data_IF_514115134112
#
_entry.id   IF_514115134112
#
_cell.length_a   1.000
_cell.length_b   1.000
_cell.length_c   1.000
_cell.angle_alpha   90.00
_cell.angle_beta   90.00
_cell.angle_gamma   90.00
#
_symmetry.space_group_name_H-M   'P 1'
#
loop_
_entity.id
_entity.type
_entity.pdbx_description
1 polymer ?
#
# COMPACT_ATOMS: atom_id res chain seq x y z
N UNK A 1 -25.93 -16.52 4.80
CA UNK A 1 -24.23 -15.40 5.02
C UNK A 1 -23.69 -16.74 6.03
N UNK A 2 -22.25 -16.48 5.69
CA UNK A 2 -21.11 -17.17 6.20
C UNK A 2 -20.28 -16.17 7.19
N UNK A 3 -20.14 -16.64 8.41
CA UNK A 3 -19.67 -16.32 9.54
C UNK A 3 -17.96 -16.57 9.41
N UNK A 4 -17.26 -15.31 9.28
CA UNK A 4 -15.71 -15.33 9.81
C UNK A 4 -14.98 -14.92 11.19
N UNK A 5 -14.32 -15.79 11.43
CA UNK A 5 -13.71 -15.34 12.71
C UNK A 5 -12.95 -13.69 12.49
N UNK A 6 -12.65 -12.97 13.12
CA UNK A 6 -11.91 -11.09 12.96
C UNK A 6 -11.75 -10.90 14.16
N UNK A 7 -10.68 -9.78 14.07
CA UNK A 7 -10.26 -8.95 14.90
C UNK A 7 -11.00 -7.66 14.77
N UNK A 8 -11.47 -7.17 15.47
CA UNK A 8 -12.42 -6.05 15.04
C UNK A 8 -12.16 -4.28 15.78
N UNK A 9 -12.27 -3.29 15.67
CA UNK A 9 -12.04 -2.05 16.34
C UNK A 9 -13.40 -1.61 17.01
N UNK A 10 -13.97 -1.43 18.03
CA UNK A 10 -15.26 -1.05 18.39
C UNK A 10 -15.61 0.79 18.79
N UNK A 11 -14.42 1.12 18.88
CA UNK A 11 -14.16 2.51 18.91
C UNK A 11 -13.25 3.36 18.64
N UNK A 12 -12.82 4.73 18.37
CA UNK A 12 -11.34 4.75 17.82
C UNK A 12 -10.63 5.08 19.16
N UNK A 13 -10.37 4.82 20.32
CA UNK A 13 -9.72 4.59 21.20
C UNK A 13 -9.70 3.03 22.10
N UNK A 14 -10.40 2.24 21.88
CA UNK A 14 -9.93 0.75 22.38
C UNK A 14 -8.90 -0.03 21.26
N UNK A 15 -8.42 -0.94 22.13
CA UNK A 15 -7.60 -1.92 21.13
C UNK A 15 -9.04 -2.75 20.84
N UNK A 16 -8.34 -3.23 19.31
CA UNK A 16 -8.94 -4.21 18.47
C UNK A 16 -9.22 -6.06 19.01
N UNK A 17 -10.41 -6.16 19.46
CA UNK A 17 -10.73 -7.16 20.00
C UNK A 17 -11.31 -8.14 18.96
N UNK A 18 -10.82 -9.65 19.22
CA UNK A 18 -11.65 -10.94 18.61
C UNK A 18 -12.89 -11.19 18.17
N UNK A 19 -13.68 -10.77 17.50
CA UNK A 19 -15.29 -10.77 17.11
C UNK A 19 -15.37 -12.25 16.02
N UNK A 20 -16.91 -12.08 15.56
CA UNK A 20 -17.35 -12.58 14.41
C UNK A 20 -17.72 -11.79 13.26
N UNK A 21 -17.44 -11.50 12.05
CA UNK A 21 -18.65 -10.69 11.07
C UNK A 21 -19.02 -11.86 9.87
N UNK A 22 -20.11 -10.89 9.70
CA UNK A 22 -20.97 -11.63 8.79
C UNK A 22 -20.08 -11.52 7.64
N UNK A 23 -20.23 -12.50 6.52
CA UNK A 23 -20.30 -12.18 5.38
C UNK A 23 -21.30 -11.87 4.20
N UNK A 24 -21.54 -11.53 3.72
CA UNK A 24 -22.19 -11.21 2.87
C UNK A 24 -22.23 -12.26 1.31
N UNK A 25 -23.80 -13.18 0.93
CA UNK A 25 -24.08 -14.09 0.37
C UNK A 25 -23.44 -13.90 -0.61
N UNK A 26 -22.80 -15.49 -1.56
CA UNK A 26 -21.85 -15.31 -2.45
C UNK A 26 -22.50 -15.28 -4.13
N UNK A 27 -22.60 -13.77 -4.54
CA UNK A 27 -23.46 -13.24 -5.89
C UNK A 27 -22.70 -14.38 -7.20
N UNK A 28 -23.22 -13.87 -8.21
CA UNK A 28 -23.16 -14.44 -9.42
C UNK A 28 -21.46 -14.17 -10.17
N UNK A 29 -21.09 -12.81 -9.73
CA UNK A 29 -19.73 -12.67 -9.95
C UNK A 29 -18.79 -12.89 -8.90
N UNK A 30 -19.22 -12.71 -7.92
CA UNK A 30 -18.35 -13.17 -6.71
C UNK A 30 -17.15 -14.16 -5.90
N UNK A 31 -15.72 -13.78 -5.83
CA UNK A 31 -14.87 -15.03 -5.45
C UNK A 31 -14.86 -15.01 -3.66
N UNK A 32 -15.18 -16.13 -3.30
CA UNK A 32 -15.26 -15.96 -1.95
C UNK A 32 -13.61 -16.61 -1.52
N UNK A 33 -13.35 -15.89 -0.86
CA UNK A 33 -11.33 -16.16 -0.49
C UNK A 33 -11.44 -16.86 1.01
N UNK A 34 -10.89 -17.62 1.47
CA UNK A 34 -10.59 -17.58 2.37
C UNK A 34 -8.85 -17.32 2.49
N UNK A 35 -9.03 -16.51 3.49
CA UNK A 35 -7.69 -15.34 3.51
C UNK A 35 -6.51 -16.34 4.40
N UNK A 36 -5.49 -16.55 3.78
CA UNK A 36 -4.49 -16.58 4.80
C UNK A 36 -2.87 -15.43 5.39
N UNK A 37 -2.91 -14.69 4.83
CA UNK A 37 -2.62 -13.56 5.24
C UNK A 37 -3.34 -11.66 4.90
N UNK A 38 -2.62 -11.21 5.80
CA UNK A 38 -3.74 -9.87 6.07
C UNK A 38 -1.86 -9.04 6.51
N UNK A 39 -1.93 -8.18 5.28
CA UNK A 39 -0.69 -7.14 6.00
C UNK A 39 -1.47 -5.98 6.60
N UNK A 40 -0.48 -5.43 7.96
CA UNK A 40 -1.05 -4.31 8.76
C UNK A 40 -0.01 -2.84 7.92
N UNK A 41 -1.25 -1.89 7.94
CA UNK A 41 -0.82 -0.87 7.13
C UNK A 41 -1.20 0.48 8.11
N UNK A 42 -0.28 1.68 7.52
CA UNK A 42 -0.25 2.68 8.42
C UNK A 42 -2.10 3.11 8.13
N UNK A 43 -2.36 3.22 7.29
CA UNK A 43 -3.92 3.14 6.34
C UNK A 43 -5.13 2.59 7.73
N UNK A 44 -4.53 0.97 8.13
CA UNK A 44 -5.56 0.55 9.21
C UNK A 44 -5.64 1.32 10.30
N UNK A 45 -4.50 1.77 10.83
CA UNK A 45 -4.15 2.37 12.35
C UNK A 45 -4.79 3.68 12.17
N UNK A 46 -4.55 4.55 11.31
CA UNK A 46 -5.77 5.59 10.95
C UNK A 46 -6.92 5.94 10.76
N UNK A 47 -7.39 4.92 10.02
CA UNK A 47 -9.14 4.59 9.82
C UNK A 47 -9.54 4.46 11.32
N UNK A 48 -8.60 2.99 11.82
CA UNK A 48 -9.28 2.62 13.17
C UNK A 48 -9.19 3.80 14.30
N UNK A 49 -8.19 4.39 14.18
CA UNK A 49 -8.51 5.74 15.27
C UNK A 49 -9.15 6.72 14.91
N UNK A 50 -10.02 7.18 13.36
CA UNK A 50 -10.85 8.32 13.23
C UNK A 50 -9.95 9.33 12.54
N UNK A 51 -8.84 9.04 12.48
CA UNK A 51 -7.87 10.16 11.79
C UNK A 51 -7.76 10.86 10.41
N UNK A 52 -8.37 10.11 9.87
CA UNK A 52 -9.07 10.94 8.87
C UNK A 52 -10.72 10.76 8.86
N UNK A 53 -11.44 11.26 10.07
CA UNK A 53 -12.95 11.84 9.97
C UNK A 53 -13.18 10.36 10.50
N UNK A 54 -14.49 10.22 10.90
CA UNK A 54 -15.09 8.84 11.71
C UNK A 54 -15.42 7.75 10.89
N UNK A 55 -14.94 6.49 11.69
CA UNK A 55 -15.54 5.23 10.97
C UNK A 55 -16.51 4.33 11.84
N UNK A 56 -16.91 3.96 10.63
CA UNK A 56 -18.07 2.54 10.69
C UNK A 56 -17.56 1.58 11.97
N UNK A 57 -18.15 1.66 13.06
CA UNK A 57 -17.83 0.31 13.90
C UNK A 57 -19.21 -0.09 13.84
N UNK A 58 -18.74 -1.31 14.46
CA UNK A 58 -17.31 -1.97 14.97
C UNK A 58 -16.62 -2.45 13.08
N UNK A 59 -15.42 -2.25 13.14
CA UNK A 59 -14.92 -1.95 11.90
C UNK A 59 -14.15 -3.19 12.30
N UNK A 60 -13.65 -4.28 11.53
CA UNK A 60 -12.43 -5.15 10.91
C UNK A 60 -11.73 -4.20 9.84
N UNK A 61 -10.10 -3.77 10.32
CA UNK A 61 -9.37 -3.52 9.12
C UNK A 61 -8.69 -4.69 8.06
N UNK A 62 -8.02 -3.88 7.52
CA UNK A 62 -6.89 -4.52 6.52
C UNK A 62 -7.64 -4.53 5.46
N UNK A 63 -6.59 -4.22 4.26
CA UNK A 63 -6.83 -3.98 2.48
C UNK A 63 -5.69 -4.79 1.95
N UNK A 64 -4.67 -5.44 2.65
CA UNK A 64 -3.61 -6.29 2.25
C UNK A 64 -3.92 -7.88 2.47
N UNK A 65 -4.81 -8.47 1.83
CA UNK A 65 -5.54 -9.46 1.92
C UNK A 65 -4.63 -10.78 0.71
N UNK A 66 -4.28 -11.62 0.99
CA UNK A 66 -3.68 -12.63 0.29
C UNK A 66 -4.29 -13.90 1.03
N UNK A 67 -4.66 -14.92 0.31
CA UNK A 67 -5.24 -16.11 -0.11
C UNK A 67 -5.24 -16.82 -1.41
N UNK A 68 -6.43 -17.81 -0.49
CA UNK A 68 -6.74 -19.02 -1.63
C UNK A 68 -8.10 -19.07 -2.00
N UNK A 69 -8.66 -18.61 -3.55
CA UNK A 69 -10.09 -18.99 -3.71
C UNK A 69 -10.75 -20.03 -3.09
N UNK A 70 -11.51 -20.25 -2.51
CA UNK A 70 -12.31 -21.37 -1.79
C UNK A 70 -13.66 -21.54 -2.45
N UNK A 71 -14.42 -20.67 -3.05
CA UNK A 71 -15.49 -20.61 -3.69
C UNK A 71 -15.96 -19.44 -4.40
N UNK A 72 -16.60 -20.22 -6.08
CA UNK A 72 -16.87 -18.73 -7.49
C UNK A 72 -18.32 -18.78 -7.06
N UNK A 73 -18.71 -17.45 -7.70
CA UNK A 73 -19.62 -17.51 -8.33
C UNK A 73 -20.61 -18.10 -9.51
N UNK A 74 -21.56 -18.26 -9.96
CA UNK A 74 -21.34 -19.23 -10.71
C UNK A 74 -21.72 -18.48 -11.97
N UNK A 75 -20.90 -17.27 -12.35
CA UNK A 75 -21.02 -16.38 -13.21
C UNK A 75 -18.92 -15.78 -13.28
N UNK A 76 -18.43 -16.19 -13.00
CA UNK A 76 -17.28 -15.79 -12.29
C UNK A 76 -16.17 -16.56 -13.68
N UNK A 77 -15.56 -16.07 -14.04
CA UNK A 77 -14.40 -16.45 -15.64
C UNK A 77 -13.12 -16.19 -15.16
N UNK A 78 -12.73 -15.13 -14.22
CA UNK A 78 -11.68 -14.79 -13.92
C UNK A 78 -10.35 -15.50 -12.86
N UNK A 79 -11.17 -16.90 -12.35
CA UNK A 79 -10.93 -17.50 -11.36
C UNK A 79 -11.45 -18.76 -10.97
N UNK A 80 -10.73 -19.50 -10.22
CA UNK A 80 -11.28 -20.44 -9.76
C UNK A 80 -10.82 -21.22 -8.30
N UNK A 81 -11.61 -22.08 -7.45
CA UNK A 81 -11.65 -22.77 -6.44
C UNK A 81 -9.76 -23.27 -6.75
N UNK A 82 -9.27 -23.01 -5.90
CA UNK A 82 -7.73 -23.32 -4.98
C UNK A 82 -6.23 -21.88 -5.67
N UNK A 83 -7.44 -20.96 -6.88
CA UNK A 83 -6.35 -20.01 -7.22
C UNK A 83 -5.77 -19.49 -6.06
N UNK A 84 -4.56 -18.80 -6.43
CA UNK A 84 -3.76 -17.89 -4.89
C UNK A 84 -4.09 -16.57 -5.56
N UNK A 85 -4.89 -15.48 -4.67
CA UNK A 85 -5.29 -14.25 -5.01
C UNK A 85 -5.27 -13.27 -4.18
N UNK A 86 -5.26 -11.94 -4.00
CA UNK A 86 -5.28 -11.15 -3.76
C UNK A 86 -5.96 -10.14 -3.48
N UNK A 87 -6.54 -8.97 -2.62
CA UNK A 87 -7.17 -8.19 -2.81
C UNK A 87 -6.87 -6.82 -1.70
N UNK A 88 -6.79 -5.75 -2.78
CA UNK A 88 -5.83 -4.80 -2.60
C UNK A 88 -6.73 -3.50 -1.82
N UNK A 89 -6.79 -2.05 -1.78
CA UNK A 89 -6.92 -1.01 -1.10
C UNK A 89 -8.60 -1.12 -1.46
N UNK A 90 -9.25 -1.43 -2.56
CA UNK A 90 -10.56 -1.38 -3.22
C UNK A 90 -10.93 -2.95 -3.55
N UNK A 91 -12.71 -3.22 -3.47
CA UNK A 91 -13.38 -4.23 -3.62
C UNK A 91 -14.69 -4.10 -4.62
N UNK A 92 -14.67 -2.85 -5.26
CA UNK A 92 -15.82 -2.57 -6.00
C UNK A 92 -15.39 -0.94 -6.80
N UNK A 93 -16.15 -0.91 -7.97
CA UNK A 93 -16.00 0.59 -8.76
C UNK A 93 -17.44 0.68 -9.74
N UNK A 94 -17.68 1.47 -10.52
CA UNK A 94 -18.64 1.52 -11.10
C UNK A 94 -18.51 0.94 -12.50
N UNK A 95 -17.67 0.72 -12.76
CA UNK A 95 -17.38 -0.04 -13.95
C UNK A 95 -17.50 0.58 -15.25
N UNK A 96 -17.91 1.73 -15.54
CA UNK A 96 -18.60 2.03 -16.61
C UNK A 96 -17.51 3.57 -17.02
N UNK A 97 -17.36 4.13 -15.78
CA UNK A 97 -17.22 5.74 -15.83
C UNK A 97 -15.95 5.75 -16.94
N UNK A 98 -15.53 6.88 -17.49
CA UNK A 98 -14.25 6.81 -17.97
C UNK A 98 -12.82 6.37 -17.97
N UNK A 99 -13.03 6.63 -16.56
CA UNK A 99 -11.86 6.02 -15.31
C UNK A 99 -11.53 4.72 -14.86
N UNK A 100 -12.67 3.92 -14.89
CA UNK A 100 -13.14 2.48 -14.63
C UNK A 100 -12.88 2.08 -16.02
N UNK A 101 -13.09 2.45 -17.43
CA UNK A 101 -12.39 1.92 -18.65
C UNK A 101 -11.69 2.23 -19.31
N UNK A 102 -10.59 2.57 -18.25
CA UNK A 102 -8.98 2.88 -18.34
C UNK A 102 -8.34 1.73 -17.59
N UNK A 103 -9.31 0.89 -16.47
CA UNK A 103 -8.44 0.25 -15.52
C UNK A 103 -7.75 1.44 -14.23
N UNK A 104 -8.53 2.74 -14.36
CA UNK A 104 -8.31 3.15 -13.33
C UNK A 104 -9.21 3.72 -12.45
N UNK A 105 -10.00 2.33 -11.74
CA UNK A 105 -10.71 2.18 -10.96
C UNK A 105 -10.77 2.97 -9.40
N UNK A 106 -9.46 3.84 -9.36
CA UNK A 106 -8.97 4.21 -7.81
C UNK A 106 -9.50 5.59 -8.20
N UNK A 107 -9.73 6.03 -9.52
CA UNK A 107 -10.24 7.34 -9.29
C UNK A 107 -11.73 7.15 -10.43
N UNK A 108 -12.72 6.10 -10.08
CA UNK A 108 -13.81 6.07 -10.18
C UNK A 108 -14.74 7.17 -9.79
N UNK A 109 -15.29 8.09 -10.82
CA UNK A 109 -16.11 9.65 -11.11
C UNK A 109 -17.75 9.42 -10.17
N UNK A 110 -18.05 8.07 -9.74
CA UNK A 110 -19.19 7.55 -8.98
C UNK A 110 -18.20 6.87 -7.52
N UNK A 111 -16.88 7.16 -7.12
CA UNK A 111 -16.31 6.84 -6.29
C UNK A 111 -16.30 4.91 -6.21
N UNK A 112 -14.65 4.70 -6.15
CA UNK A 112 -14.43 3.57 -5.74
C UNK A 112 -14.71 3.01 -3.91
N UNK A 113 -15.12 1.55 -4.06
CA UNK A 113 -15.58 1.13 -2.71
C UNK A 113 -14.35 0.17 -1.94
N UNK A 114 -14.06 0.80 -0.59
CA UNK A 114 -12.84 0.85 0.49
C UNK A 114 -13.18 -0.31 0.85
N UNK A 115 -12.14 -1.66 0.63
CA UNK A 115 -11.88 -2.82 1.21
C UNK A 115 -12.43 -2.88 2.77
N UNK A 116 -12.42 -1.91 3.42
CA UNK A 116 -13.16 -2.10 4.72
C UNK A 116 -13.71 -0.99 5.02
N UNK A 117 -14.74 -0.40 5.95
CA UNK A 117 -15.36 0.64 6.37
C UNK A 117 -16.00 1.65 5.57
N UNK A 118 -16.15 1.00 3.96
CA UNK A 118 -17.01 1.70 3.06
C UNK A 118 -18.46 1.02 2.69
N UNK A 119 -19.31 2.19 2.38
CA UNK A 119 -20.53 1.35 1.65
C UNK A 119 -20.45 0.92 0.44
N UNK A 120 -20.37 0.04 0.62
CA UNK A 120 -20.24 -1.05 -1.05
C UNK A 120 -21.83 -0.67 -1.79
N UNK A 121 -21.97 -1.58 -3.06
CA UNK A 121 -23.02 -1.32 -3.86
C UNK A 121 -24.08 -2.40 -3.56
N UNK A 122 -24.19 -2.70 -2.90
CA UNK A 122 -25.28 -4.07 -1.87
C UNK A 122 -25.52 -3.06 -0.67
N UNK A 123 -25.02 -1.80 -0.54
CA UNK A 123 -25.65 -1.22 0.79
C UNK A 123 -24.70 -1.83 2.37
N UNK A 124 -24.30 -2.90 1.96
CA UNK A 124 -23.47 -3.39 3.09
C UNK A 124 -22.32 -2.27 3.57
N UNK A 125 -22.04 -2.47 4.72
CA UNK A 125 -20.37 -1.87 5.54
C UNK A 125 -19.78 -2.83 5.06
N UNK A 126 -18.42 -2.59 3.78
CA UNK A 126 -17.12 -3.77 3.61
C UNK A 126 -16.32 -3.61 4.77
N UNK A 127 -15.89 -5.19 5.18
CA UNK A 127 -15.33 -5.42 6.47
C UNK A 127 -14.16 -6.23 5.75
N UNK A 128 -12.90 -5.91 6.25
CA UNK A 128 -11.46 -6.20 5.99
C UNK A 128 -11.17 -7.22 5.79
N UNK A 129 -9.69 -7.61 6.09
CA UNK A 129 -8.95 -8.93 6.15
C UNK A 129 -8.50 -9.33 7.37
N UNK A 130 -8.84 -8.54 8.34
CA UNK A 130 -8.33 -9.15 9.73
C UNK A 130 -9.48 -10.08 9.95
N UNK A 131 -9.61 -11.16 9.17
CA UNK A 131 -10.61 -12.17 9.35
C UNK A 131 -10.21 -13.10 8.84
N UNK A 132 -10.89 -14.12 8.91
CA UNK A 132 -10.57 -15.45 8.29
C UNK A 132 -11.10 -15.88 6.19
N UNK A 133 -11.71 -14.73 6.27
CA UNK A 133 -12.45 -15.00 4.99
C UNK A 133 -12.95 -13.68 4.02
N UNK A 134 -13.04 -13.62 3.45
CA UNK A 134 -13.60 -12.05 2.66
C UNK A 134 -14.08 -12.30 1.19
N UNK A 135 -15.26 -12.01 0.95
CA UNK A 135 -16.45 -12.49 -0.80
C UNK A 135 -15.77 -10.91 -1.22
N UNK A 136 -15.56 -10.83 -2.39
CA UNK A 136 -15.38 -10.26 -3.67
C UNK A 136 -15.77 -10.40 -5.01
N UNK A 137 -15.83 -9.25 -5.40
CA UNK A 137 -16.47 -9.25 -7.15
C UNK A 137 -15.21 -9.83 -7.60
N UNK A 138 -15.43 -10.62 -8.77
CA UNK A 138 -13.80 -11.16 -9.55
C UNK A 138 -12.87 -10.04 -10.32
N UNK A 139 -13.56 -9.49 -10.34
CA UNK A 139 -13.12 -7.69 -11.32
C UNK A 139 -11.84 -6.97 -10.31
N UNK A 140 -11.93 -7.07 -8.93
CA UNK A 140 -11.59 -6.60 -7.47
C UNK A 140 -10.36 -7.93 -7.37
N UNK A 141 -10.52 -8.78 -7.43
CA UNK A 141 -9.34 -10.12 -7.09
C UNK A 141 -8.30 -10.24 -8.02
N UNK A 142 -6.96 -10.14 -7.51
CA UNK A 142 -5.36 -10.00 -8.27
C UNK A 142 -4.92 -11.83 -8.16
N UNK A 143 -4.60 -11.97 -9.06
CA UNK A 143 -3.79 -13.04 -9.08
C UNK A 143 -2.52 -13.02 -8.65
N UNK A 144 -1.79 -13.90 -7.40
CA UNK A 144 -0.82 -13.92 -6.85
C UNK A 144 0.15 -14.91 -7.69
N UNK A 145 0.97 -14.44 -8.48
CA UNK A 145 1.84 -15.18 -9.56
C UNK A 145 2.97 -16.48 -8.39
N UNK A 146 3.47 -17.63 -9.59
CA UNK A 146 4.03 -18.81 -8.84
C UNK A 146 5.37 -17.43 -8.62
N UNK A 147 5.91 -18.38 -7.91
CA UNK A 147 7.30 -17.50 -7.51
C UNK A 147 6.93 -16.04 -6.04
N UNK A 148 5.97 -15.48 -6.05
CA UNK A 148 5.81 -14.94 -4.80
C UNK A 148 5.41 -15.66 -3.61
N UNK A 149 4.88 -16.14 -2.74
CA UNK A 149 4.39 -16.41 -1.39
C UNK A 149 3.36 -15.54 -0.87
N UNK A 150 2.49 -16.09 -0.59
CA UNK A 150 1.27 -15.33 0.06
C UNK A 150 1.69 -14.55 1.36
N UNK A 151 2.06 -14.28 1.92
CA UNK A 151 2.86 -13.99 3.11
C UNK A 151 3.95 -12.71 2.64
N UNK A 152 4.27 -12.68 1.40
CA UNK A 152 5.39 -11.62 1.45
C UNK A 152 4.53 -10.57 0.05
N UNK A 153 3.61 -11.43 -0.64
CA UNK A 153 2.92 -10.80 -1.42
C UNK A 153 1.86 -9.98 -0.54
N UNK A 154 1.15 -10.00 0.18
CA UNK A 154 0.39 -9.62 0.81
C UNK A 154 0.44 -7.92 0.90
N UNK A 155 1.88 -7.47 1.21
CA UNK A 155 2.12 -5.63 1.30
C UNK A 155 2.16 -5.28 -0.01
N UNK A 156 2.27 -5.87 -0.67
CA UNK A 156 2.11 -5.70 -2.51
C UNK A 156 0.99 -5.05 -3.10
N UNK A 157 0.12 -5.09 -2.39
CA UNK A 157 -1.11 -5.00 -2.72
C UNK A 157 -1.91 -3.48 -1.89
N UNK A 158 -1.06 -3.01 -1.55
CA UNK A 158 -0.91 -1.48 -0.80
C UNK A 158 0.44 -0.81 -1.00
N UNK A 159 1.39 -1.15 -0.36
CA UNK A 159 2.65 -0.92 -0.64
C UNK A 159 3.40 -0.93 -1.86
N UNK A 160 3.49 -1.66 -2.37
CA UNK A 160 4.05 -2.26 -3.79
C UNK A 160 3.22 -1.38 -4.82
N UNK A 161 2.16 -1.03 -4.91
CA UNK A 161 1.51 -0.56 -5.70
C UNK A 161 1.57 0.71 -5.73
N UNK A 162 1.30 1.07 -4.41
CA UNK A 162 1.45 2.94 -4.32
C UNK A 162 3.27 3.53 -4.78
N UNK A 163 4.17 2.35 -4.24
CA UNK A 163 5.20 3.02 -4.89
C UNK A 163 5.66 2.35 -6.62
N UNK A 164 4.92 1.53 -7.06
CA UNK A 164 4.99 1.07 -8.30
C UNK A 164 4.28 2.04 -9.26
N UNK A 165 2.94 2.58 -9.11
CA UNK A 165 2.17 3.33 -10.13
C UNK A 165 3.15 4.98 -10.40
N UNK A 166 3.72 5.34 -9.20
CA UNK A 166 4.48 6.59 -9.64
C UNK A 166 6.04 6.38 -10.13
N UNK A 167 6.13 5.49 -9.94
CA UNK A 167 7.86 4.86 -10.19
C UNK A 167 7.17 4.66 -11.74
N UNK A 168 6.06 3.71 -11.93
CA UNK A 168 6.25 3.47 -14.00
C UNK A 168 5.25 5.36 -14.29
N UNK A 169 4.40 5.88 -13.68
CA UNK A 169 3.96 6.90 -14.41
C UNK A 169 5.30 8.11 -14.84
N UNK A 170 6.57 8.15 -14.41
CA UNK A 170 7.18 9.09 -14.38
C UNK A 170 8.21 8.65 -14.79
N UNK A 171 8.51 7.47 -15.10
CA UNK A 171 9.55 6.70 -16.14
C UNK A 171 10.77 6.68 -15.12
N UNK A 172 10.78 5.83 -13.81
CA UNK A 172 12.10 5.67 -12.80
C UNK A 172 12.97 4.47 -13.32
N UNK A 173 12.98 4.45 -14.61
CA UNK A 173 13.83 3.53 -15.69
C UNK A 173 15.53 3.47 -15.50
N UNK A 174 15.96 3.14 -16.10
CA UNK A 174 17.22 2.71 -16.81
C UNK A 174 18.22 4.66 -16.98
N UNK A 175 18.68 4.95 -16.54
CA UNK A 175 19.31 6.22 -16.60
C UNK A 175 18.90 7.33 -15.82
N UNK A 176 17.94 7.19 -14.88
CA UNK A 176 17.18 7.99 -14.28
C UNK A 176 17.73 7.69 -12.62
N UNK A 177 17.95 8.65 -11.95
CA UNK A 177 18.54 8.98 -11.30
C UNK A 177 16.98 9.57 -9.41
N UNK A 178 16.55 8.56 -9.23
CA UNK A 178 15.46 8.53 -8.19
C UNK A 178 15.50 8.54 -6.42
N UNK A 179 15.21 9.31 -6.10
CA UNK A 179 15.39 9.72 -4.41
C UNK A 179 14.33 9.28 -3.99
N UNK A 180 14.31 8.19 -3.14
CA UNK A 180 12.97 7.50 -1.99
C UNK A 180 13.44 8.31 -0.43
N UNK A 181 12.45 9.00 0.05
CA UNK A 181 12.25 10.05 1.42
C UNK A 181 11.99 8.84 2.11
N UNK A 182 12.52 8.42 3.30
CA UNK A 182 12.01 7.70 3.95
C UNK A 182 12.20 6.16 3.63
N UNK A 183 12.42 5.45 4.58
CA UNK A 183 12.88 3.82 4.82
C UNK A 183 11.59 3.18 5.44
N UNK A 184 10.64 3.33 5.14
CA UNK A 184 9.78 2.06 6.06
C UNK A 184 9.05 1.49 5.06
N UNK A 185 7.61 0.89 5.37
CA UNK A 185 6.83 0.09 4.82
C UNK A 185 6.53 0.35 2.90
N UNK A 186 6.62 1.55 2.81
CA UNK A 186 6.30 2.32 1.20
C UNK A 186 8.24 2.46 0.47
N UNK A 187 8.63 2.92 1.81
CA UNK A 187 9.86 2.97 1.27
C UNK A 187 10.21 2.21 0.75
N UNK A 188 11.00 1.11 1.40
CA UNK A 188 11.85 -0.49 1.35
C UNK A 188 11.10 -0.91 -0.39
N UNK A 189 9.81 -1.15 -0.14
CA UNK A 189 9.33 -1.14 -2.04
C UNK A 189 9.79 -0.47 -3.10
N UNK A 190 9.81 1.10 -2.45
CA UNK A 190 10.18 2.18 -3.77
C UNK A 190 11.55 1.41 -4.17
N UNK A 191 12.35 1.41 -2.89
CA UNK A 191 13.89 1.05 -3.72
C UNK A 191 13.85 0.04 -4.52
N UNK A 192 13.20 -1.56 -4.16
CA UNK A 192 13.27 -2.49 -4.47
C UNK A 192 13.03 -2.15 -5.80
N UNK A 193 11.45 -1.87 -6.09
CA UNK A 193 10.97 -1.48 -7.68
C UNK A 193 12.07 -0.41 -8.22
N UNK A 194 12.25 0.63 -8.16
CA UNK A 194 12.70 1.64 -8.44
C UNK A 194 14.42 0.69 -9.28
N UNK A 195 15.23 0.08 -8.15
CA UNK A 195 16.31 -0.91 -8.64
C UNK A 195 16.23 -1.76 -9.34
N UNK A 196 14.78 -2.26 -9.78
CA UNK A 196 14.64 -3.69 -10.22
C UNK A 196 14.34 -3.02 -12.26
N UNK A 197 13.40 -2.07 -11.86
CA UNK A 197 13.38 -0.61 -13.09
C UNK A 197 14.54 -0.39 -13.44
N UNK A 198 15.90 -0.33 -12.80
CA UNK A 198 16.83 0.14 -13.56
C UNK A 198 17.61 1.61 -13.22
N UNK A 199 16.99 2.59 -12.05
CA UNK A 199 16.90 3.52 -11.66
C UNK A 199 18.47 3.53 -11.12
N UNK A 200 19.31 4.46 -10.88
CA UNK A 200 20.36 5.18 -9.85
C UNK A 200 19.74 5.52 -8.66
N UNK A 201 19.16 4.06 -7.55
CA UNK A 201 18.42 4.96 -6.38
C UNK A 201 19.43 5.51 -5.05
N UNK A 202 18.85 6.60 -4.97
CA UNK A 202 19.43 6.86 -3.57
C UNK A 202 18.37 7.04 -2.23
N UNK A 203 18.46 6.75 -1.04
CA UNK A 203 17.58 6.93 -0.20
C UNK A 203 18.08 8.08 0.68
N UNK A 204 17.06 8.51 1.02
CA UNK A 204 17.17 9.51 2.13
C UNK A 204 16.45 9.67 3.15
N UNK A 205 16.80 9.27 4.21
CA UNK A 205 16.75 9.48 5.54
C UNK A 205 16.65 10.16 6.41
N UNK A 206 16.70 10.19 8.09
CA UNK A 206 17.06 11.74 8.74
C UNK A 206 18.00 11.19 9.67
N UNK A 207 18.37 9.62 9.71
CA UNK A 207 19.17 9.14 10.02
C UNK A 207 20.18 8.27 9.34
N UNK A 208 21.54 7.74 9.57
CA UNK A 208 21.88 6.55 8.72
C UNK A 208 21.62 5.06 9.06
N UNK A 209 20.81 4.96 10.83
CA UNK A 209 20.89 3.69 10.79
C UNK A 209 20.05 2.67 10.06
N UNK A 210 19.43 2.63 8.64
CA UNK A 210 19.21 1.99 8.02
C UNK A 210 19.72 1.95 6.69
N UNK A 211 21.18 2.65 6.46
CA UNK A 211 21.94 2.36 5.84
C UNK A 211 22.31 1.13 4.53
N UNK A 212 22.75 0.42 5.79
CA UNK A 212 23.03 -1.27 5.53
C UNK A 212 21.51 -1.73 4.45
N UNK A 213 20.64 -1.50 5.22
CA UNK A 213 19.48 -1.95 4.98
C UNK A 213 19.06 -1.74 3.59
N UNK A 214 18.79 -0.06 3.23
CA UNK A 214 19.14 0.55 2.20
C UNK A 214 20.10 0.08 1.24
N UNK A 215 21.10 -0.11 1.21
CA UNK A 215 22.21 -0.53 0.50
C UNK A 215 22.02 -2.13 -0.57
N UNK A 216 21.50 -2.98 0.90
CA UNK A 216 20.67 -4.76 0.57
C UNK A 216 19.70 -4.47 -0.07
N UNK A 217 18.59 -3.64 0.18
CA UNK A 217 17.19 -3.46 -0.86
C UNK A 217 17.55 -3.11 -2.12
N UNK A 218 19.23 -2.36 -2.77
CA UNK A 218 19.08 -2.22 -4.28
C UNK A 218 19.24 -0.67 -3.91
N UNK A 219 19.85 0.09 -3.29
CA UNK A 219 19.71 1.50 -3.40
C UNK A 219 21.16 1.85 -3.62
N UNK A 220 21.70 2.50 -4.45
CA UNK A 220 23.18 2.98 -5.17
C UNK A 220 23.69 3.80 -3.74
N UNK A 221 22.94 4.75 -3.15
CA UNK A 221 23.28 5.62 -2.27
C UNK A 221 22.50 5.94 -0.86
N UNK A 222 22.98 6.80 0.46
CA UNK A 222 22.24 6.92 1.44
C UNK A 222 22.57 7.54 2.06
N UNK A 223 22.11 8.55 2.41
CA UNK A 223 22.18 9.82 2.64
C UNK A 223 21.04 10.24 4.03
N UNK A 224 21.69 11.05 5.00
CA UNK A 224 21.04 11.61 6.22
C UNK A 224 20.91 13.09 6.25
N UNK A 225 19.48 13.64 6.53
CA UNK A 225 18.91 14.46 5.85
C UNK A 225 18.61 15.60 7.16
N UNK A 226 19.07 14.27 8.49
CA UNK A 226 19.54 15.23 9.29
C UNK A 226 20.62 15.89 9.38
N UNK A 227 21.46 15.64 8.37
CA UNK A 227 22.77 16.57 8.09
C UNK A 227 22.70 17.32 6.67
N UNK A 228 22.66 18.54 7.25
CA UNK A 228 21.84 20.40 6.25
C UNK A 228 22.99 20.17 5.17
N UNK A 229 24.16 19.62 5.41
CA UNK A 229 25.14 19.34 3.96
C UNK A 229 24.57 18.83 2.75
N UNK A 230 23.78 17.77 3.41
CA UNK A 230 22.88 16.60 2.59
C UNK A 230 22.36 17.88 1.18
N UNK A 231 21.55 18.39 1.44
CA UNK A 231 20.52 19.39 0.56
C UNK A 231 21.88 19.94 -0.30
N UNK A 232 22.63 20.46 0.51
CA UNK A 232 23.21 21.44 -0.35
C UNK A 232 24.55 20.21 -1.49
N UNK A 233 24.75 19.25 -1.06
CA UNK A 233 25.59 18.31 -1.79
C UNK A 233 24.65 17.60 -2.90
N UNK A 234 23.04 17.58 -3.04
CA UNK A 234 22.48 16.79 -3.60
C UNK A 234 21.36 18.09 -4.65
N UNK A 235 21.81 19.13 -4.31
CA UNK A 235 20.90 20.41 -5.03
C UNK A 235 20.74 19.66 -6.53
N UNK A 236 19.65 19.93 -7.15
CA UNK A 236 19.34 19.34 -8.61
C UNK A 236 19.63 18.24 -8.96
N UNK A 237 19.91 17.44 -8.17
CA UNK A 237 20.33 16.04 -8.27
C UNK A 237 19.20 14.87 -9.05
N UNK A 238 18.53 14.96 -8.56
CA UNK A 238 17.50 14.10 -8.95
C UNK A 238 15.90 14.31 -10.47
N UNK A 239 16.11 13.03 -10.82
CA UNK A 239 15.03 13.23 -11.78
C UNK A 239 13.69 13.21 -11.28
N UNK A 240 13.70 12.38 -10.09
CA UNK A 240 12.07 12.01 -9.08
C UNK A 240 12.45 11.78 -8.13
N UNK A 241 11.55 12.21 -6.83
CA UNK A 241 11.48 11.72 -5.75
C UNK A 241 10.09 11.34 -5.05
N UNK A 242 10.44 10.19 -4.70
CA UNK A 242 9.03 9.56 -4.04
C UNK A 242 9.19 9.85 -2.55
N UNK A 243 8.81 10.28 -2.15
CA UNK A 243 8.02 11.02 -0.49
C UNK A 243 7.34 10.17 -0.15
N UNK A 244 7.68 8.89 0.77
CA UNK A 244 7.14 8.19 1.48
C UNK A 244 7.14 8.39 2.82
N UNK A 245 7.55 9.26 3.44
CA UNK A 245 7.27 9.59 4.89
C UNK A 245 5.47 10.32 5.64
N UNK A 246 4.81 9.81 6.38
CA UNK A 246 3.56 10.03 6.92
C UNK A 246 3.74 11.75 8.21
N UNK A 247 4.47 12.04 7.65
CA UNK A 247 5.38 13.45 8.65
C UNK A 247 5.61 14.53 8.03
N UNK A 248 5.64 15.51 9.10
CA UNK A 248 5.86 17.35 8.58
C UNK A 248 7.37 17.36 7.84
N UNK A 249 7.73 17.21 7.27
CA UNK A 249 8.80 17.68 6.78
C UNK A 249 8.78 19.38 6.04
N UNK A 250 10.11 19.59 5.75
CA UNK A 250 10.35 20.82 5.15
C UNK A 250 10.54 20.70 3.35
N UNK A 251 9.48 20.23 2.79
CA UNK A 251 9.20 20.37 1.30
C UNK A 251 10.19 20.75 0.42
N UNK A 252 10.36 22.56 1.03
CA UNK A 252 11.02 22.66 0.13
C UNK A 252 12.53 22.92 -0.07
N UNK A 253 13.35 21.88 0.88
CA UNK A 253 14.90 21.53 1.47
C UNK A 253 14.25 20.53 -0.08
N UNK A 254 13.31 19.65 0.04
CA UNK A 254 13.38 18.17 -1.14
C UNK A 254 13.21 18.95 -2.26
N UNK A 255 13.23 19.71 -2.67
CA UNK A 255 12.27 20.19 -4.08
C UNK A 255 13.17 20.76 -4.19
N UNK A 256 14.34 21.47 -3.80
CA UNK A 256 15.30 21.85 -4.27
C UNK A 256 16.42 20.89 -4.77
N UNK A 257 16.05 19.66 -4.62
CA UNK A 257 17.60 18.50 -4.95
C UNK A 257 16.77 17.74 -6.01
N UNK A 258 15.66 18.66 -7.29
CA UNK A 258 14.85 18.12 -8.09
C UNK A 258 16.02 18.99 -9.08
N UNK A 259 16.46 18.32 -10.00
CA UNK A 259 16.96 18.48 -11.55
C UNK A 259 15.65 19.46 -12.36
N UNK A 260 16.23 20.10 -13.21
CA UNK A 260 15.25 20.52 -14.24
C UNK A 260 13.94 19.97 -14.36
N UNK A 261 12.97 20.13 -14.76
CA UNK A 261 11.87 18.74 -15.31
C UNK A 261 11.82 17.76 -13.90
N UNK A 262 12.34 17.21 -13.21
CA UNK A 262 12.39 16.92 -12.03
C UNK A 262 10.93 16.81 -11.50
N UNK A 263 10.33 15.42 -10.75
CA UNK A 263 9.11 15.60 -9.91
C UNK A 263 9.43 15.08 -8.71
N UNK A 264 8.67 15.47 -7.53
CA UNK A 264 8.24 14.99 -6.46
C UNK A 264 6.86 14.48 -5.98
N UNK A 265 7.19 13.31 -6.45
CA UNK A 265 5.48 12.39 -6.46
C UNK A 265 5.07 12.21 -4.56
N UNK A 266 4.07 12.97 -4.06
CA UNK A 266 4.14 12.62 -2.46
C UNK A 266 3.07 11.63 -2.35
N UNK A 267 3.08 10.42 -1.90
CA UNK A 267 2.53 9.07 -1.70
C UNK A 267 2.74 9.06 0.00
N UNK A 268 2.80 9.49 0.75
CA UNK A 268 2.81 9.58 2.44
C UNK A 268 1.73 10.60 2.60
N UNK A 269 0.81 10.46 3.57
CA UNK A 269 -0.27 10.95 4.10
C UNK A 269 -0.41 11.90 5.58
N UNK A 270 0.66 12.58 5.77
CA UNK A 270 0.46 13.45 7.00
C UNK A 270 -0.77 13.95 7.66
N UNK A 271 -1.03 13.71 8.99
CA UNK A 271 -2.50 14.53 9.15
C UNK A 271 -2.30 16.12 8.79
N UNK A 272 -1.51 16.69 9.14
CA UNK A 272 -1.02 18.55 8.73
C UNK A 272 -0.46 18.49 7.50
N UNK A 273 -1.61 19.83 6.89
CA UNK A 273 -0.86 20.51 5.70
C UNK A 273 0.18 19.98 4.90
N UNK A 274 1.13 20.11 4.55
CA UNK A 274 2.33 20.38 3.90
C UNK A 274 2.83 21.57 2.83
N UNK A 275 3.32 22.30 3.21
CA UNK A 275 3.16 23.95 2.47
C UNK A 275 4.92 24.20 1.58
N UNK A 276 4.07 24.62 0.40
CA UNK A 276 4.92 24.53 -1.34
C UNK A 276 4.74 26.12 -1.27
N UNK A 277 6.39 26.51 -1.12
CA UNK A 277 6.82 28.00 -2.22
C UNK A 277 6.83 28.01 -3.40
N UNK A 278 5.92 28.54 -4.07
CA UNK A 278 5.97 28.86 -5.92
C UNK A 278 7.68 28.66 -6.43
N UNK A 279 8.45 29.69 -5.60
CA UNK A 279 9.61 29.86 -6.18
C UNK A 279 10.67 28.57 -5.90
N UNK A 280 9.98 27.50 -5.43
CA UNK A 280 10.83 26.15 -5.37
C UNK A 280 10.23 25.51 -6.24
N UNK A 281 9.15 25.95 -7.12
CA UNK A 281 8.53 25.00 -8.23
C UNK A 281 9.57 25.86 -9.19
N UNK A 282 9.33 27.17 -9.95
CA UNK A 282 9.17 27.92 -10.88
C UNK A 282 11.22 27.93 -11.07
N UNK A 283 11.70 28.22 -10.05
CA UNK A 283 13.27 28.29 -10.75
C UNK A 283 13.72 27.08 -11.17
N UNK A 284 13.08 25.83 -11.36
CA UNK A 284 13.67 24.59 -12.04
C UNK A 284 12.18 23.87 -12.73
N UNK A 285 11.29 24.53 -13.34
CA UNK A 285 10.15 24.14 -13.82
C UNK A 285 9.83 22.37 -13.04
N UNK A 286 9.90 22.60 -11.97
CA UNK A 286 9.95 21.61 -11.12
C UNK A 286 8.16 20.78 -10.93
N UNK A 287 8.05 19.55 -10.42
CA UNK A 287 6.60 19.21 -10.49
C UNK A 287 6.51 19.01 -8.96
N UNK A 288 5.31 19.07 -8.37
CA UNK A 288 4.97 18.43 -7.50
C UNK A 288 3.63 17.58 -7.35
N UNK A 289 3.47 16.64 -6.91
CA UNK A 289 1.95 15.57 -7.82
C UNK A 289 1.81 14.44 -6.44
N UNK A 290 0.38 14.67 -6.39
CA UNK A 290 0.09 12.91 -5.36
C UNK A 290 -0.03 11.91 -6.40
N UNK A 291 0.06 10.16 -5.69
CA UNK A 291 -0.25 9.39 -6.58
C UNK A 291 -1.57 8.95 -5.81
N UNK A 292 -2.48 7.83 -6.05
CA UNK A 292 -3.29 7.30 -5.05
C UNK A 292 -3.42 5.58 -5.62
N UNK A 293 -2.75 4.90 -4.46
CA UNK A 293 -2.53 3.49 -4.95
C UNK A 293 -1.86 2.70 -6.45
N UNK A 294 -2.91 2.16 -7.11
CA UNK A 294 -3.01 1.56 -8.55
C UNK A 294 -4.34 1.39 -9.06
N UNK A 295 -4.57 1.40 -10.30
CA UNK A 295 -5.69 0.37 -10.53
C UNK A 295 -5.96 -1.03 -10.59
N UNK A 296 -6.86 -1.97 -11.20
CA UNK A 296 -6.63 -3.47 -10.85
C UNK A 296 -5.72 -3.68 -11.92
N UNK A 297 -5.69 -2.86 -13.03
CA UNK A 297 -5.10 -3.74 -13.92
C UNK A 297 -3.02 -3.29 -13.88
N UNK A 298 -3.24 -2.11 -13.65
CA UNK A 298 -1.65 -1.68 -12.47
C UNK A 298 -1.04 -2.59 -11.85
N UNK A 299 -2.07 -2.79 -10.68
CA UNK A 299 -1.69 -3.54 -9.46
C UNK A 299 -1.16 -5.30 -10.27
N UNK A 300 -1.95 -5.52 -10.80
CA UNK A 300 -1.15 -6.88 -11.60
C UNK A 300 -0.39 -6.78 -12.33
N UNK A 301 0.42 -5.90 -13.06
CA UNK A 301 1.25 -5.41 -13.92
C UNK A 301 2.63 -5.67 -12.77
N UNK A 302 1.98 -4.80 -11.66
CA UNK A 302 2.65 -4.87 -10.63
C UNK A 302 3.39 -6.05 -9.84
N UNK A 303 2.29 -6.98 -9.56
CA UNK A 303 2.60 -8.44 -9.24
C UNK A 303 3.49 -9.31 -9.88
N UNK A 304 3.01 -9.30 -10.82
CA UNK A 304 3.82 -10.09 -12.43
C UNK A 304 5.24 -9.22 -12.41
N UNK A 305 5.44 -8.13 -12.40
CA UNK A 305 6.88 -7.65 -12.07
C UNK A 305 7.73 -8.10 -11.09
N UNK A 306 6.60 -8.06 -9.80
CA UNK A 306 7.48 -8.68 -8.97
C UNK A 306 7.90 -9.92 -8.42
N UNK A 307 6.72 -10.81 -9.09
CA UNK A 307 7.40 -11.99 -9.44
C UNK A 307 8.40 -12.24 -10.40
N UNK A 308 9.03 -11.65 -11.75
CA UNK A 308 10.01 -11.65 -12.65
C UNK A 308 10.77 -11.42 -11.87
N UNK A 309 11.12 -10.18 -11.17
CA UNK A 309 12.15 -9.91 -10.35
C UNK A 309 13.00 -10.25 -9.44
N UNK A 310 12.00 -11.38 -8.37
CA UNK A 310 11.93 -11.76 -7.07
C UNK A 310 11.72 -10.95 -5.83
N UNK A 311 10.95 -10.31 -6.29
CA UNK A 311 10.18 -8.54 -5.09
C UNK A 311 9.16 -8.93 -4.59
N UNK A 312 9.45 -9.91 -3.18
CA UNK A 312 8.58 -9.75 -1.97
C UNK A 312 8.84 -8.10 -1.04
N UNK A 313 8.01 -8.32 -0.27
CA UNK A 313 8.16 -7.58 0.91
C UNK A 313 8.74 -8.05 1.86
N UNK A 314 9.42 -7.42 2.87
CA UNK A 314 10.12 -7.52 3.93
C UNK A 314 9.31 -7.78 5.02
N UNK A 315 8.88 -8.87 6.07
CA UNK A 315 7.91 -9.33 7.01
C UNK A 315 8.20 -9.96 7.47
N UNK A 316 7.45 -9.45 8.78
CA UNK A 316 7.60 -10.34 10.30
C UNK A 316 6.16 -10.47 10.42
N UNK A 317 5.71 -12.51 10.30
CA UNK A 317 4.56 -12.76 10.73
C UNK A 317 4.55 -12.82 12.12
N UNK A 318 3.01 -12.70 12.33
CA UNK A 318 2.56 -12.45 13.70
C UNK A 318 1.08 -13.11 13.58
N UNK A 319 1.12 -13.61 15.12
CA UNK A 319 -0.39 -14.32 15.33
C UNK A 319 -1.33 -12.99 15.37
N UNK A 320 -2.99 -13.39 15.48
CA UNK A 320 -3.94 -12.37 15.42
C UNK A 320 -3.71 -11.75 16.91
N UNK A 321 -3.76 -12.70 18.18
CA UNK A 321 -2.97 -12.05 19.60
C UNK A 321 -2.12 -10.78 19.51
N UNK A 322 -1.60 -10.92 18.52
CA UNK A 322 -0.28 -9.68 18.59
C UNK A 322 -0.62 -8.06 17.71
N UNK A 323 -1.72 -8.29 17.50
CA UNK A 323 -2.10 -6.95 16.20
C UNK A 323 -2.40 -5.97 16.86
N UNK A 324 -2.71 -6.00 18.21
CA UNK A 324 -2.45 -4.15 18.88
C UNK A 324 -1.01 -3.95 19.35
N UNK A 325 -0.32 -5.27 19.49
CA UNK A 325 1.29 -4.66 19.85
C UNK A 325 2.19 -4.24 18.80
N UNK A 326 1.92 -4.97 17.86
CA UNK A 326 2.41 -4.42 16.27
C UNK A 326 1.67 -3.18 15.72
N UNK A 327 0.94 -2.33 15.88
CA UNK A 327 0.56 -1.35 16.07
C UNK A 327 0.93 -0.45 16.67
N UNK A 328 1.51 -0.49 17.71
CA UNK A 328 2.09 0.44 18.63
C UNK A 328 3.52 0.33 17.86
N UNK A 329 4.18 -0.78 17.28
CA UNK A 329 5.53 -1.14 16.75
C UNK A 329 5.66 -0.30 15.32
N UNK A 330 4.75 -0.37 14.77
CA UNK A 330 4.05 0.58 13.90
C UNK A 330 4.83 2.35 13.48
N UNK A 331 4.23 2.51 14.62
CA UNK A 331 3.89 3.25 15.25
C UNK A 331 5.01 4.35 15.84
N UNK A 332 5.85 3.16 16.45
CA UNK A 332 7.08 3.56 16.86
C UNK A 332 8.10 3.50 15.55
N UNK A 333 7.81 3.38 14.38
CA UNK A 333 8.88 2.78 13.55
C UNK A 333 10.08 1.59 13.48
N UNK A 334 9.29 0.41 14.65
CA UNK A 334 9.61 -0.85 15.28
C UNK A 334 9.46 -1.74 14.34
N UNK A 335 9.99 -1.81 13.04
CA UNK A 335 9.55 -2.97 12.46
C UNK A 335 10.65 -3.13 11.11
N UNK A 336 10.79 -4.12 10.53
CA UNK A 336 11.66 -4.17 9.17
C UNK A 336 11.05 -5.30 8.17
N UNK A 337 10.14 -5.22 7.72
CA UNK A 337 9.79 -3.50 7.34
C UNK A 337 8.04 -3.29 7.46
N UNK A 338 7.25 -4.67 7.42
CA UNK A 338 5.63 -4.83 7.20
C UNK A 338 5.90 -5.85 8.54
N UNK A 339 4.29 -5.84 9.01
CA UNK A 339 3.69 -7.11 9.75
C UNK A 339 2.70 -7.38 8.60
N UNK A 340 2.19 -8.56 8.78
CA UNK A 340 1.96 -9.89 8.38
C UNK A 340 1.12 -10.46 9.14
N UNK A 341 -0.50 -10.81 9.50
CA UNK A 341 -0.81 -11.38 10.37
C UNK A 341 -1.51 -12.43 9.41
N UNK A 342 -0.66 -14.22 10.26
CA UNK A 342 -1.02 -15.13 9.87
C UNK A 342 -3.08 -15.31 10.38
N UNK A 343 -3.93 -15.63 9.59
CA UNK A 343 -5.11 -15.73 9.62
C UNK A 343 -5.55 -16.50 10.07
N UNK A 344 -4.63 -18.13 10.05
CA UNK A 344 -4.70 -19.60 10.65
C UNK A 344 -5.11 -19.20 12.33
N UNK A 345 -4.20 -18.05 12.98
CA UNK A 345 -4.58 -17.64 14.59
C UNK A 345 -6.11 -17.08 14.69
N UNK A 346 -6.88 -16.88 13.58
CA UNK A 346 -7.40 -16.32 13.94
C UNK A 346 -8.73 -17.41 14.53
N UNK A 347 -8.90 -17.54 15.73
CA UNK A 347 -9.57 -18.56 16.72
C UNK A 347 -11.01 -17.65 17.42
N UNK A 348 -11.92 -18.56 17.04
CA UNK A 348 -13.26 -18.27 18.15
C UNK A 348 -13.04 -17.89 19.43
#
# INVERSE_FOLDING_TARGET
>A
MLTAHAYAATSATDLLVPTTVERRDLGPHDVLIEIKYAGICHSDIHTVRAEWGPAPYPLVPGHEIAGVVAEVGSAVTKHAVGDRVGVGCMVNSCGRCVNCRKGEEQFCLEGNTGTYGAVDRDGTITQGGYSTRVVVTEDFVLRIPGGLELDVAAPLLCAGITTYSPLSHWGAGAGRKVAVVGLGGLGHMAVKIAAAMGAEVTVLSQSLKKQEDGLRLGAAHYYATGDPSTFEQLAGSFDLILNTVSAQIDLNAYLSLLAVDGAMVNVGAPAEPLSVKAFSLIMGRRSFAGSLIGGIRETQEMLDFCAEHGIGAEIEVIPAEKINDAYERVLASDVRYRFVIDTATLVP
#
